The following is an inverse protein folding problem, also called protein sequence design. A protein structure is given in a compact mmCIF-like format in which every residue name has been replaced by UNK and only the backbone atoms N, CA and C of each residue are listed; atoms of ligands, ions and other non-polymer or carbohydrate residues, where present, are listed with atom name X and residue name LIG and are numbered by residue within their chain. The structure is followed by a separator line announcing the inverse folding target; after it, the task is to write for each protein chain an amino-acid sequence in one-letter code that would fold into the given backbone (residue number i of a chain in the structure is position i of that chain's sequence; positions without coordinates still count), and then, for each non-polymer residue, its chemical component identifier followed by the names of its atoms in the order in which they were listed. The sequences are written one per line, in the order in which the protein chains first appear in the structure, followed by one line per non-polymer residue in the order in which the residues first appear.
data_IF_326344401029
#
_entry.id   IF_326344401029
#
_cell.length_a   1.000
_cell.length_b   1.000
_cell.length_c   1.000
_cell.angle_alpha   90.00
_cell.angle_beta   90.00
_cell.angle_gamma   90.00
#
_symmetry.space_group_name_H-M   'P 1'
#
loop_
_entity.id
_entity.type
_entity.pdbx_description
1 polymer ?
#
# COMPACT_ATOMS: atom_id res chain seq x y z
N UNK A 1 22.03 16.64 11.68
CA UNK A 1 22.87 15.56 11.36
C UNK A 1 22.51 14.68 10.05
N UNK A 2 23.43 14.11 9.83
CA UNK A 2 22.62 13.53 8.39
C UNK A 2 22.34 11.86 8.97
N UNK A 3 20.93 11.87 8.59
CA UNK A 3 19.90 10.24 8.54
C UNK A 3 20.31 10.12 7.50
N UNK A 4 20.64 8.54 7.65
CA UNK A 4 20.86 7.44 7.05
C UNK A 4 19.46 6.53 6.26
N UNK A 5 18.52 6.62 5.50
CA UNK A 5 16.88 6.00 4.50
C UNK A 5 17.68 4.86 3.96
N UNK A 6 17.05 4.19 3.82
CA UNK A 6 16.34 3.23 2.82
C UNK A 6 16.19 3.36 1.49
N UNK A 7 15.83 2.77 0.51
CA UNK A 7 15.11 2.79 -0.56
C UNK A 7 14.53 1.51 -1.17
N UNK A 8 13.91 1.72 -1.91
CA UNK A 8 13.55 0.53 -2.83
C UNK A 8 14.12 0.20 -4.05
N UNK A 9 14.21 -1.10 -4.32
CA UNK A 9 14.56 -1.38 -5.95
C UNK A 9 12.78 -2.06 -6.21
N UNK A 10 12.21 -1.61 -7.16
CA UNK A 10 10.95 -1.77 -7.78
C UNK A 10 11.88 -2.49 -9.25
N UNK A 11 11.85 -3.76 -9.65
CA UNK A 11 12.47 -4.52 -10.96
C UNK A 11 13.91 -3.85 -10.99
N UNK A 12 14.10 -2.38 -11.92
CA UNK A 12 14.94 -1.64 -12.44
C UNK A 12 14.65 -0.46 -11.80
N UNK A 13 14.15 0.08 -11.29
CA UNK A 13 13.69 1.92 -10.74
C UNK A 13 13.74 1.80 -9.34
N UNK A 14 14.18 2.71 -8.86
CA UNK A 14 14.39 3.05 -7.55
C UNK A 14 12.89 3.89 -7.04
N UNK A 15 12.77 3.67 -5.63
CA UNK A 15 11.53 4.59 -5.18
C UNK A 15 12.20 4.94 -3.82
N UNK A 16 11.94 5.42 -3.08
CA UNK A 16 12.13 6.27 -1.82
C UNK A 16 11.08 6.22 -0.62
N UNK A 17 9.73 6.41 -1.14
CA UNK A 17 8.64 6.31 -0.03
C UNK A 17 7.84 5.18 -0.16
N UNK A 18 7.23 5.23 -1.51
CA UNK A 18 5.75 4.11 -1.89
C UNK A 18 5.85 3.67 -3.69
N UNK A 19 5.72 2.38 -3.40
CA UNK A 19 5.06 2.13 -4.62
C UNK A 19 4.29 1.22 -4.11
N UNK A 20 3.27 1.62 -5.25
CA UNK A 20 1.60 1.09 -4.87
C UNK A 20 0.52 0.98 -6.43
N UNK A 21 -0.30 0.10 -6.29
CA UNK A 21 -1.15 -0.36 -7.35
C UNK A 21 -2.81 -0.31 -7.16
N UNK A 22 -3.46 -0.20 -7.85
CA UNK A 22 -5.03 -0.31 -7.78
C UNK A 22 -5.60 0.96 -7.29
N UNK A 23 -6.57 0.93 -6.46
CA UNK A 23 -7.59 1.66 -6.24
C UNK A 23 -6.81 2.94 -6.02
N UNK A 24 -6.85 4.51 -6.46
CA UNK A 24 -6.43 5.46 -5.74
C UNK A 24 -4.83 5.83 -6.42
N UNK A 25 -4.29 4.84 -7.50
CA UNK A 25 -2.81 5.02 -8.00
C UNK A 25 -3.05 6.16 -8.89
N UNK A 26 -4.81 6.09 -9.92
CA UNK A 26 -4.47 6.73 -11.14
C UNK A 26 -5.15 7.86 -10.74
N UNK A 27 -5.70 8.61 -9.32
CA UNK A 27 -6.16 9.58 -9.13
C UNK A 27 -5.02 10.49 -8.60
N UNK A 28 -3.79 10.04 -8.18
CA UNK A 28 -2.83 11.00 -7.64
C UNK A 28 -1.42 11.66 -9.01
N UNK A 29 -2.22 11.84 -10.30
CA UNK A 29 -2.24 12.63 -11.26
C UNK A 29 -2.70 13.32 -11.75
N UNK A 30 -3.56 13.77 -10.72
CA UNK A 30 -4.90 14.41 -11.46
C UNK A 30 -4.83 15.54 -9.65
N UNK A 31 -4.87 15.07 -8.69
CA UNK A 31 -5.17 16.19 -7.69
C UNK A 31 -4.99 15.73 -6.28
N UNK A 32 -3.96 16.02 -5.28
CA UNK A 32 -4.25 15.61 -3.75
C UNK A 32 -5.62 15.57 -3.11
N UNK A 33 -6.23 16.13 -3.63
CA UNK A 33 -7.30 16.98 -3.65
C UNK A 33 -8.88 15.58 -3.19
N UNK A 34 -8.12 14.49 -4.29
CA UNK A 34 -9.29 13.32 -4.47
C UNK A 34 -9.13 12.38 -3.57
N UNK A 35 -7.83 12.24 -2.72
CA UNK A 35 -7.21 11.03 -2.39
C UNK A 35 -8.59 11.36 -0.74
N UNK A 36 -8.21 12.61 0.07
CA UNK A 36 -8.99 12.89 1.08
C UNK A 36 -10.88 12.80 0.92
N UNK A 37 -10.58 13.08 -0.74
CA UNK A 37 -12.21 12.69 -0.94
C UNK A 37 -12.71 11.16 -0.67
N UNK A 38 -12.03 10.75 -1.62
CA UNK A 38 -12.01 8.91 -1.47
C UNK A 38 -12.31 8.48 -0.10
N UNK A 39 -11.56 9.04 0.73
CA UNK A 39 -11.75 8.68 2.27
C UNK A 39 -13.07 9.42 2.90
N UNK A 40 -13.23 10.40 2.84
CA UNK A 40 -14.45 11.27 3.06
C UNK A 40 -15.62 9.95 2.32
N UNK A 41 -15.64 9.62 1.26
CA UNK A 41 -16.47 8.97 0.23
C UNK A 41 -16.74 7.88 0.91
N UNK A 42 -15.46 7.23 1.83
CA UNK A 42 -15.67 6.03 2.30
C UNK A 42 -16.17 6.19 3.93
N UNK A 43 -16.38 7.54 4.42
CA UNK A 43 -16.70 7.65 5.78
C UNK A 43 -18.71 8.40 5.45
N UNK A 44 -18.54 8.80 3.97
CA UNK A 44 -20.13 8.94 3.66
C UNK A 44 -20.59 7.47 3.73
N UNK A 45 -20.03 6.63 3.11
CA UNK A 45 -20.83 5.03 2.31
C UNK A 45 -21.08 4.41 4.20
N UNK A 46 -20.18 4.88 4.80
CA UNK A 46 -21.25 4.37 6.59
C UNK A 46 -22.55 4.72 6.77
N UNK A 47 -22.39 5.93 6.45
CA UNK A 47 -23.93 6.92 6.79
C UNK A 47 -25.12 6.64 5.94
N UNK A 48 -24.67 6.40 4.96
CA UNK A 48 -26.18 6.49 3.79
C UNK A 48 -25.77 5.49 2.64
N UNK A 49 -25.07 4.33 2.13
CA UNK A 49 -25.11 4.06 0.93
C UNK A 49 -25.50 2.19 1.28
N UNK A 50 -26.76 2.01 0.18
CA UNK A 50 -27.09 0.32 0.56
C UNK A 50 -26.66 -0.13 -0.66
N UNK A 51 -25.42 0.22 -1.06
CA UNK A 51 -24.77 -0.34 -2.26
C UNK A 51 -23.22 -0.29 -2.20
N UNK A 52 -22.46 -1.79 -2.42
CA UNK A 52 -20.84 -1.64 -2.55
C UNK A 52 -20.77 -0.74 -3.74
N UNK A 53 -20.08 0.20 -3.35
CA UNK A 53 -19.23 0.96 -4.62
C UNK A 53 -18.39 -0.10 -5.83
N UNK A 54 -18.50 -0.28 -7.36
CA UNK A 54 -17.58 -1.17 -7.72
C UNK A 54 -16.23 -0.53 -8.00
N UNK A 55 -15.39 -1.53 -7.14
CA UNK A 55 -14.17 -1.77 -6.87
C UNK A 55 -13.66 -2.29 -8.12
N UNK A 56 -12.50 -1.95 -8.97
CA UNK A 56 -11.44 -2.83 -9.69
C UNK A 56 -10.85 -3.89 -8.36
N UNK A 57 -10.96 -5.34 -8.25
CA UNK A 57 -9.95 -6.17 -8.09
C UNK A 57 -9.20 -6.75 -8.71
N UNK A 58 -8.13 -7.30 -8.15
CA UNK A 58 -6.29 -7.75 -8.96
C UNK A 58 -6.65 -8.93 -7.96
N UNK A 59 -6.64 -10.23 -9.15
CA UNK A 59 -6.43 -11.29 -8.25
C UNK A 59 -4.11 -11.48 -8.23
N UNK A 60 -3.89 -11.36 -7.10
CA UNK A 60 -2.59 -10.88 -6.85
C UNK A 60 -2.18 -12.50 -5.72
N UNK A 61 -0.69 -12.65 -6.56
CA UNK A 61 0.01 -13.89 -5.40
C UNK A 61 1.56 -12.97 -4.88
N UNK A 62 1.54 -12.73 -3.44
CA UNK A 62 2.58 -12.17 -2.36
C UNK A 62 3.15 -12.93 -1.92
N UNK A 63 4.76 -13.34 -2.56
CA UNK A 63 5.72 -14.12 -2.30
C UNK A 63 6.94 -13.09 -0.93
N UNK A 64 6.95 -13.95 -0.06
CA UNK A 64 7.55 -12.72 1.11
C UNK A 64 8.14 -13.58 1.87
N UNK A 65 9.69 -13.84 2.39
CA UNK A 65 9.55 -14.64 3.59
C UNK A 65 9.28 -15.87 3.48
N UNK A 66 9.37 -16.45 2.66
CA UNK A 66 9.01 -17.89 2.31
C UNK A 66 7.69 -18.12 1.74
N UNK A 67 6.42 -17.05 2.55
CA UNK A 67 5.02 -17.48 2.96
C UNK A 67 4.60 -16.93 1.62
N UNK A 68 3.45 -17.46 0.99
CA UNK A 68 2.88 -17.37 -0.46
C UNK A 68 1.27 -17.03 0.22
N UNK A 69 0.65 -15.67 -0.20
CA UNK A 69 0.00 -14.99 -0.08
C UNK A 69 -1.08 -14.33 -1.29
N UNK A 70 -2.38 -15.70 -1.81
CA UNK A 70 -2.90 -15.33 -2.56
C UNK A 70 -4.07 -15.13 -2.24
N UNK A 71 -5.01 -13.44 -3.02
CA UNK A 71 -6.34 -13.28 -2.86
C UNK A 71 -6.77 -12.39 -4.09
N UNK A 72 -7.83 -11.76 -3.31
CA UNK A 72 -8.12 -10.63 -4.59
C UNK A 72 -8.15 -9.00 -3.64
N UNK A 73 -7.44 -8.40 -4.31
CA UNK A 73 -7.26 -7.14 -3.86
C UNK A 73 -7.35 -5.91 -4.59
N UNK A 74 -8.14 -4.92 -3.80
CA UNK A 74 -8.37 -3.34 -4.74
C UNK A 74 -7.22 -2.67 -4.53
N UNK A 75 -6.59 -2.65 -3.79
CA UNK A 75 -5.33 -1.76 -3.05
C UNK A 75 -4.10 -2.20 -2.54
N UNK A 76 -2.72 -1.84 -3.10
CA UNK A 76 -1.43 -2.35 -2.13
C UNK A 76 -0.34 -1.58 -2.77
N UNK A 77 0.34 -2.12 -1.66
CA UNK A 77 1.21 0.00 -1.22
C UNK A 77 2.95 -1.01 -0.19
N UNK A 78 3.65 -0.77 -0.78
CA UNK A 78 5.42 -0.88 -0.27
C UNK A 78 5.53 0.24 0.11
N UNK A 79 5.72 0.14 0.99
CA UNK A 79 6.48 1.69 1.73
C UNK A 79 7.68 1.50 2.96
N UNK A 80 8.82 2.43 2.64
CA UNK A 80 9.64 2.83 3.54
C UNK A 80 8.69 4.50 4.12
N UNK A 81 8.16 4.22 4.74
CA UNK A 81 7.45 5.09 5.15
C UNK A 81 6.58 4.80 6.43
N UNK A 82 6.38 6.13 7.09
CA UNK A 82 5.34 6.12 8.37
C UNK A 82 3.39 7.17 7.65
N UNK A 83 3.45 6.98 6.50
CA UNK A 83 2.11 7.42 5.56
C UNK A 83 2.39 6.96 4.90
N UNK A 84 1.32 6.71 4.01
CA UNK A 84 1.03 5.95 2.75
C UNK A 84 -0.26 7.14 2.16
N UNK A 85 0.11 8.06 1.14
CA UNK A 85 -1.03 8.74 0.56
C UNK A 85 -1.71 9.56 1.48
N UNK A 86 -1.06 10.65 2.32
CA UNK A 86 -1.79 11.10 3.36
C UNK A 86 -2.37 10.13 4.53
N UNK A 87 -2.92 8.95 3.79
CA UNK A 87 -4.29 8.00 4.57
C UNK A 87 -3.82 7.07 5.25
N UNK A 88 -3.03 6.32 5.02
CA UNK A 88 -2.54 5.34 5.89
C UNK A 88 -1.47 6.06 6.99
N UNK A 89 -1.71 6.47 8.12
CA UNK A 89 -0.71 6.40 8.95
C UNK A 89 -0.68 5.12 9.80
N UNK A 90 0.99 5.02 9.91
CA UNK A 90 1.39 4.19 10.31
C UNK A 90 2.17 4.96 12.10
N UNK A 91 1.90 4.06 13.39
CA UNK A 91 2.50 4.63 14.47
C UNK A 91 4.09 5.22 14.12
N UNK A 92 4.47 6.07 14.50
CA UNK A 92 5.90 6.25 14.72
C UNK A 92 7.02 4.87 15.42
N UNK A 93 6.36 4.49 16.31
CA UNK A 93 6.75 3.22 16.28
C UNK A 93 7.23 2.49 16.12
N UNK A 94 6.34 1.83 14.99
CA UNK A 94 6.12 0.64 14.13
C UNK A 94 7.16 1.20 12.53
N UNK A 95 7.92 2.17 12.49
CA UNK A 95 8.19 2.30 10.96
C UNK A 95 9.94 2.87 11.46
N UNK A 96 11.05 2.19 11.25
CA UNK A 96 12.08 2.57 11.07
C UNK A 96 12.81 2.82 9.54
N UNK A 97 12.37 4.33 8.87
CA UNK A 97 13.11 4.33 7.68
C UNK A 97 14.94 3.54 7.10
N UNK A 98 15.54 3.25 8.64
CA UNK A 98 16.57 2.77 8.36
C UNK A 98 16.42 1.03 8.73
N UNK A 99 15.87 0.16 8.78
CA UNK A 99 15.77 -0.72 9.76
C UNK A 99 15.71 -2.08 8.67
N UNK A 100 15.89 -1.72 7.13
CA UNK A 100 16.23 -2.61 6.14
C UNK A 100 14.82 -3.44 5.63
N UNK A 101 13.54 -2.96 6.17
CA UNK A 101 12.46 -3.79 6.00
C UNK A 101 11.54 -2.50 5.33
N UNK A 102 10.71 -3.54 4.43
CA UNK A 102 9.73 -2.41 3.74
C UNK A 102 8.31 -2.87 4.81
N UNK A 103 7.45 -1.69 5.03
CA UNK A 103 5.91 -2.58 5.27
C UNK A 103 5.45 -2.16 3.84
N UNK A 104 5.02 -3.60 4.10
CA UNK A 104 3.65 -4.02 2.86
C UNK A 104 2.11 -4.43 3.38
N UNK A 105 1.47 -3.24 2.80
CA UNK A 105 -0.27 -3.46 3.02
C UNK A 105 -0.53 -3.47 2.10
N UNK A 106 -1.97 -4.63 2.00
CA UNK A 106 -2.78 -4.74 0.67
C UNK A 106 -4.14 -4.72 1.06
N UNK A 107 -5.56 -4.27 0.51
CA UNK A 107 -6.59 -3.92 1.00
C UNK A 107 -7.29 -4.80 0.08
N UNK A 108 -8.26 -6.18 0.76
CA UNK A 108 -8.98 -7.08 0.05
C UNK A 108 -10.11 -6.24 -0.43
N UNK A 109 -10.28 -6.97 -1.56
CA UNK A 109 -12.25 -7.02 -2.44
C UNK A 109 -12.76 -7.05 -1.07
N UNK A 110 -13.49 -5.96 -0.74
CA UNK A 110 -15.07 -6.01 0.08
C UNK A 110 -16.12 -6.29 -0.98
N UNK A 111 -16.42 -7.63 0.03
CA UNK A 111 -17.95 -8.42 -0.39
C UNK A 111 -19.40 -7.87 0.32
N UNK A 112 -18.79 -7.24 1.24
CA UNK A 112 -20.15 -6.86 1.97
C UNK A 112 -19.70 -5.58 2.31
N UNK A 113 -21.17 -5.01 3.14
CA UNK A 113 -21.02 -3.96 4.13
C UNK A 113 -20.30 -3.78 4.62
N UNK A 114 -20.14 -4.42 5.10
CA UNK A 114 -19.91 -5.30 7.00
C UNK A 114 -18.34 -5.24 6.32
N UNK A 115 -17.76 -6.12 5.41
CA UNK A 115 -16.18 -5.58 4.86
C UNK A 115 -15.76 -4.14 4.67
N UNK A 116 -16.60 -3.72 3.75
CA UNK A 116 -16.53 -2.29 3.79
C UNK A 116 -16.41 -1.90 5.02
N UNK A 117 -16.87 -1.93 6.44
CA UNK A 117 -16.99 -1.03 7.33
C UNK A 117 -15.66 -1.64 8.34
N UNK A 118 -15.61 -3.10 8.09
CA UNK A 118 -14.31 -3.22 8.54
C UNK A 118 -12.71 -2.67 8.33
N UNK A 119 -13.14 -2.20 6.92
CA UNK A 119 -12.07 -1.55 6.20
C UNK A 119 -11.74 -0.24 6.78
N UNK A 120 -12.71 0.72 6.59
CA UNK A 120 -13.16 2.35 7.15
C UNK A 120 -12.43 2.09 8.85
N UNK A 121 -13.07 1.12 9.51
CA UNK A 121 -12.92 1.08 11.07
C UNK A 121 -10.98 1.05 11.16
N UNK A 122 -10.68 -0.13 10.51
CA UNK A 122 -9.04 -0.72 10.50
C UNK A 122 -8.05 0.64 10.19
N UNK A 123 -8.56 1.90 9.16
CA UNK A 123 -8.12 3.29 8.52
C UNK A 123 -7.88 3.87 9.05
N UNK A 124 -8.82 4.43 10.36
CA UNK A 124 -9.58 5.38 11.05
C UNK A 124 -7.98 4.44 12.45
N UNK A 125 -7.58 3.25 12.67
CA UNK A 125 -6.39 3.01 13.24
C UNK A 125 -4.99 3.33 12.81
N UNK A 126 -4.62 4.02 13.40
CA UNK A 126 -3.10 4.51 13.74
C UNK A 126 -1.56 3.20 13.81
N UNK A 127 -2.73 2.00 14.04
CA UNK A 127 -1.80 0.59 14.48
C UNK A 127 -2.22 -0.35 12.95
N UNK A 128 -1.40 -0.42 12.00
CA UNK A 128 -1.77 -1.79 10.88
C UNK A 128 -1.77 -3.04 11.97
N UNK A 129 -1.35 -3.17 13.14
CA UNK A 129 -1.44 -4.44 13.27
C UNK A 129 -2.65 -4.66 14.22
N UNK A 130 -3.78 -3.94 14.62
CA UNK A 130 -4.82 -4.07 14.67
C UNK A 130 -6.03 -3.76 13.83
N UNK A 131 -5.09 -4.04 12.10
CA UNK A 131 -6.27 -4.09 11.22
C UNK A 131 -7.12 -5.54 10.62
N UNK A 132 -8.32 -5.19 10.63
CA UNK A 132 -8.95 -6.71 10.58
C UNK A 132 -7.88 -7.64 9.34
N UNK A 133 -7.24 -8.54 9.92
CA UNK A 133 -6.82 -9.30 8.77
C UNK A 133 -7.51 -10.42 7.51
N UNK A 134 -8.65 -10.22 7.92
CA UNK A 134 -9.80 -10.48 7.17
C UNK A 134 -10.10 -9.82 5.65
N UNK A 135 -9.90 -8.34 5.76
CA UNK A 135 -9.35 -7.50 4.76
C UNK A 135 -8.31 -6.80 4.43
N UNK A 136 -7.14 -7.15 5.32
CA UNK A 136 -5.92 -6.64 5.13
C UNK A 136 -5.11 -7.80 5.42
N UNK A 137 -3.78 -7.46 4.39
CA UNK A 137 -2.66 -8.27 4.74
C UNK A 137 -1.63 -7.22 4.63
N UNK A 138 -1.26 -7.04 6.16
CA UNK A 138 0.14 -6.26 6.67
C UNK A 138 1.11 -7.20 7.05
N UNK A 139 2.48 -6.91 6.58
CA UNK A 139 3.07 -7.05 6.81
C UNK A 139 4.69 -6.49 6.27
N UNK A 140 6.10 -7.34 7.28
CA UNK A 140 7.21 -6.28 6.82
C UNK A 140 8.14 -7.39 6.43
N UNK A 141 8.70 -7.08 5.08
CA UNK A 141 10.00 -7.84 5.02
C UNK A 141 11.47 -6.90 3.93
N UNK A 142 12.09 -7.33 3.64
CA UNK A 142 13.22 -7.42 3.10
C UNK A 142 13.25 -7.01 1.56
N UNK A 143 12.56 -8.23 0.98
CA UNK A 143 12.21 -8.43 -0.37
C UNK A 143 10.73 -9.03 -0.57
N UNK A 144 10.13 -8.82 -1.59
CA UNK A 144 8.81 -9.55 -2.11
C UNK A 144 8.74 -10.01 -3.39
N UNK A 145 8.15 -11.23 -4.34
CA UNK A 145 7.80 -10.93 -5.41
C UNK A 145 5.81 -10.95 -5.17
N UNK A 146 5.63 -9.95 -6.54
CA UNK A 146 4.09 -9.62 -6.79
C UNK A 146 4.12 -10.02 -8.23
N UNK A 147 3.25 -11.45 -8.26
CA UNK A 147 2.66 -11.72 -9.32
C UNK A 147 1.05 -11.68 -9.94
N UNK A 148 0.71 -11.09 -11.25
CA UNK A 148 -0.33 -10.80 -11.48
C UNK A 148 -1.35 -11.20 -12.66
N UNK A 149 -2.04 -11.62 -12.91
CA UNK A 149 -3.12 -12.25 -13.60
C UNK A 149 -2.65 -11.27 -14.93
N UNK A 150 -2.64 -9.94 -14.90
CA UNK A 150 -2.88 -9.41 -16.27
C UNK A 150 -1.73 -8.02 -16.16
N UNK A 151 -1.03 -7.35 -16.76
CA UNK A 151 0.04 -6.14 -16.57
C UNK A 151 -1.21 -5.31 -15.94
N UNK A 152 0.17 -4.74 -14.97
CA UNK A 152 -0.03 -4.28 -14.09
C UNK A 152 0.79 -2.19 -13.64
N UNK A 153 -0.10 -1.64 -13.85
CA UNK A 153 0.49 -0.01 -13.63
C UNK A 153 0.52 0.07 -12.46
N UNK A 154 1.97 0.59 -11.82
CA UNK A 154 2.01 1.28 -10.39
C UNK A 154 2.03 2.30 -10.48
N UNK A 155 2.59 2.72 -9.31
CA UNK A 155 3.17 4.48 -8.71
C UNK A 155 4.30 4.17 -7.75
N UNK A 156 5.07 4.52 -8.40
CA UNK A 156 6.30 5.00 -7.26
C UNK A 156 6.63 6.17 -6.84
N UNK A 157 6.87 6.62 -5.86
CA UNK A 157 7.06 7.88 -5.48
C UNK A 157 5.60 8.96 -6.04
N UNK A 158 4.88 8.33 -6.41
CA UNK A 158 3.79 9.38 -7.32
C UNK A 158 3.81 9.51 -9.20
N UNK A 159 4.85 8.97 -9.59
CA UNK A 159 4.64 8.89 -10.94
C UNK A 159 4.75 6.81 -11.62
N UNK A 160 3.92 7.12 -12.70
CA UNK A 160 3.65 6.02 -13.07
C UNK A 160 4.58 5.03 -13.82
N UNK A 161 4.36 3.96 -13.36
CA UNK A 161 5.42 2.78 -14.16
C UNK A 161 5.06 1.35 -14.19
N UNK A 162 5.43 1.04 -15.83
CA UNK A 162 4.91 -0.13 -16.03
C UNK A 162 5.39 -0.95 -14.95
N UNK A 163 4.61 -1.97 -14.28
CA UNK A 163 5.38 -3.30 -13.64
C UNK A 163 4.90 -4.47 -14.13
N UNK A 164 4.27 -4.70 -15.20
CA UNK A 164 4.24 -6.14 -15.95
C UNK A 164 3.27 -6.60 -15.47
N UNK A 165 3.80 -8.35 -15.43
CA UNK A 165 2.63 -9.15 -14.56
C UNK A 165 3.39 -9.48 -13.15
N UNK A 166 4.65 -9.25 -12.84
CA UNK A 166 5.71 -9.32 -12.31
C UNK A 166 6.29 -8.35 -11.94
N UNK A 167 6.11 -7.73 -10.44
CA UNK A 167 6.82 -7.45 -9.83
C UNK A 167 7.90 -7.53 -8.68
N UNK A 168 9.34 -7.18 -8.71
CA UNK A 168 9.89 -7.52 -7.77
C UNK A 168 10.76 -6.86 -6.68
N UNK A 169 10.27 -6.43 -5.48
CA UNK A 169 10.99 -5.17 -4.26
C UNK A 169 11.83 -5.90 -3.75
N UNK A 170 12.82 -5.02 -3.36
CA UNK A 170 14.00 -5.02 -2.62
C UNK A 170 14.26 -4.19 -1.97
N UNK A 171 14.52 -3.91 -0.37
CA UNK A 171 14.86 -2.92 0.25
C UNK A 171 16.42 -3.01 0.14
N UNK A 172 17.27 -1.76 -0.14
CA UNK A 172 18.36 -1.16 0.01
C UNK A 172 18.60 -0.61 1.20
N UNK A 173 19.04 -0.92 2.07
CA UNK A 173 19.77 -0.22 3.35
C UNK A 173 20.67 0.74 2.89
N UNK A 174 20.11 2.08 3.92
CA UNK A 174 21.18 2.79 3.89
C UNK A 174 21.02 3.47 2.31
N UNK A 175 20.72 3.47 1.76
CA UNK A 175 20.58 3.90 -0.15
C UNK A 175 21.39 5.39 -0.12
N UNK A 176 20.43 6.27 0.54
CA UNK A 176 20.90 7.75 1.05
C UNK A 176 20.84 8.19 2.35
N UNK A 177 21.46 9.55 2.33
CA UNK A 177 21.16 10.64 3.72
C UNK A 177 20.70 11.58 3.27
N UNK A 178 19.58 12.21 4.59
CA UNK A 178 18.84 13.11 4.67
C UNK A 178 19.82 14.42 5.49
N UNK A 179 19.46 15.33 5.15
CA UNK A 179 20.10 16.60 6.01
C UNK A 179 18.59 17.24 6.24
N UNK A 180 19.22 17.57 7.69
CA UNK A 180 18.19 18.13 8.77
C UNK A 180 18.48 19.30 9.82
#
# INVERSE_FOLDING_TARGET
TPHTVDAGLFNTSYFSYVASFGAFTETSYSTPQNFKNALGHLAYILEGIKEIPAFTSYTVCVEADGQIYKDSYIFGAVSNARSVGGILKISDSLVDLNDGVFEVMMIKMPKTLMDLSAIVTSLTSLNPLKYDPSMFLFLQTKELQITFEQEMVWSLDGERVSGGKEARIACIKDAFKILT
#
